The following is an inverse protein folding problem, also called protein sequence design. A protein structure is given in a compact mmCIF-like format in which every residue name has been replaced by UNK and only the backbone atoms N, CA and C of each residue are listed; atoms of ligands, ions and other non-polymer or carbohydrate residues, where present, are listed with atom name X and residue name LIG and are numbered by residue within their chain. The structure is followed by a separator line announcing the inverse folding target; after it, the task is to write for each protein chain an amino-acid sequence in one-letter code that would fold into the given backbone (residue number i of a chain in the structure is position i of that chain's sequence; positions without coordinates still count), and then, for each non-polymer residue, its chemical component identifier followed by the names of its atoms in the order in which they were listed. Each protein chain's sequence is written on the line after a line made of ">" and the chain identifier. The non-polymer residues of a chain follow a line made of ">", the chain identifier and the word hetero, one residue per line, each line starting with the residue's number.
data_IF_244902786363
#
_entry.id   IF_244902786363
#
_cell.length_a   1.000
_cell.length_b   1.000
_cell.length_c   1.000
_cell.angle_alpha   90.00
_cell.angle_beta   90.00
_cell.angle_gamma   90.00
#
_symmetry.space_group_name_H-M   'P 1'
#
loop_
_entity.id
_entity.type
_entity.pdbx_description
1 polymer ?
#
# COMPACT_ATOMS: atom_id res chain seq x y z
N UNK A 1 -18.54 1.11 13.40
CA UNK A 1 -18.07 0.23 13.05
C UNK A 1 -17.71 -0.13 12.34
N UNK A 2 -16.24 -0.86 12.82
CA UNK A 2 -15.30 -1.27 11.12
C UNK A 2 -15.76 -2.59 9.95
N UNK A 3 -15.55 -2.26 8.79
CA UNK A 3 -16.14 -2.98 8.28
C UNK A 3 -14.94 -3.38 7.28
N UNK A 4 -14.14 -4.87 7.71
CA UNK A 4 -13.27 -5.49 6.56
C UNK A 4 -14.17 -6.42 5.24
N UNK A 5 -13.96 -6.28 4.20
CA UNK A 5 -14.78 -6.74 2.86
C UNK A 5 -13.53 -7.34 2.60
N UNK A 6 -13.66 -8.61 1.85
CA UNK A 6 -13.25 -9.18 1.23
C UNK A 6 -13.91 -9.32 -0.45
N UNK A 7 -12.89 -9.05 -1.28
CA UNK A 7 -12.92 -8.34 -2.66
C UNK A 7 -13.11 -9.30 -3.65
N UNK A 8 -13.21 -11.09 -3.27
CA UNK A 8 -13.58 -12.24 -4.30
C UNK A 8 -14.10 -13.36 -3.12
N UNK A 9 -14.96 -13.93 -3.69
CA UNK A 9 -15.16 -15.48 -2.98
C UNK A 9 -14.43 -16.40 -2.99
N UNK A 10 -12.74 -16.64 -3.40
CA UNK A 10 -11.75 -17.07 -3.53
C UNK A 10 -11.33 -17.42 -2.27
N UNK A 11 -12.05 -17.12 -0.87
CA UNK A 11 -11.67 -17.77 0.12
C UNK A 11 -10.48 -18.66 0.66
N UNK A 12 -10.77 -20.10 -0.43
CA UNK A 12 -10.06 -21.03 -0.19
C UNK A 12 -8.63 -21.50 -1.21
N UNK A 13 -8.29 -20.77 -1.73
CA UNK A 13 -7.62 -20.59 -2.79
C UNK A 13 -5.66 -20.53 -2.70
N UNK A 14 -5.92 -19.56 -1.59
CA UNK A 14 -4.35 -18.27 -1.13
C UNK A 14 -3.92 -19.08 0.35
N UNK A 15 -2.77 -19.74 -0.37
CA UNK A 15 -2.14 -19.83 0.74
C UNK A 15 -1.25 -18.44 0.86
N UNK A 16 -1.05 -18.30 2.48
CA UNK A 16 -0.49 -16.75 2.16
C UNK A 16 1.19 -16.56 1.94
N UNK A 17 1.52 -15.58 0.99
CA UNK A 17 2.49 -15.73 0.46
C UNK A 17 3.53 -14.94 1.28
N UNK A 18 3.37 -14.54 2.39
CA UNK A 18 4.10 -14.19 3.23
C UNK A 18 3.82 -14.49 4.32
N UNK A 19 4.42 -15.47 4.93
CA UNK A 19 4.21 -15.70 6.72
C UNK A 19 4.31 -14.95 7.52
N UNK A 20 2.75 -14.06 7.70
CA UNK A 20 3.07 -12.92 8.69
C UNK A 20 2.37 -13.69 10.16
N UNK A 21 3.33 -12.49 10.45
CA UNK A 21 3.86 -13.45 12.18
C UNK A 21 3.16 -12.01 13.09
N UNK A 22 2.57 -11.90 13.67
CA UNK A 22 1.64 -10.41 14.26
C UNK A 22 2.89 -10.69 15.48
N UNK A 23 3.74 -11.41 16.41
CA UNK A 23 3.77 -10.87 17.60
C UNK A 23 5.48 -10.47 17.19
N UNK A 24 5.98 -10.64 16.06
CA UNK A 24 7.09 -9.96 15.14
C UNK A 24 6.92 -9.08 14.88
N UNK A 25 5.78 -8.81 14.27
CA UNK A 25 5.19 -7.28 13.86
C UNK A 25 5.52 -6.33 14.81
N UNK A 26 4.69 -6.59 16.17
CA UNK A 26 4.18 -5.79 16.81
C UNK A 26 6.05 -5.56 18.02
N UNK A 27 6.66 -6.66 17.78
CA UNK A 27 8.17 -6.57 18.79
C UNK A 27 9.20 -5.83 17.55
N UNK A 28 9.21 -5.88 16.53
CA UNK A 28 9.88 -5.36 15.13
C UNK A 28 9.87 -3.71 15.08
N UNK A 29 8.15 -3.36 14.55
CA UNK A 29 7.80 -2.38 14.53
C UNK A 29 8.08 -1.19 15.05
N UNK A 30 8.52 -1.24 17.29
CA UNK A 30 8.84 -0.16 17.54
C UNK A 30 10.27 0.46 17.15
N UNK A 31 11.37 -0.47 16.87
CA UNK A 31 12.06 -0.32 16.92
C UNK A 31 12.60 0.45 14.83
N UNK A 32 11.74 0.30 14.47
CA UNK A 32 11.67 1.33 12.81
C UNK A 32 11.02 2.26 12.75
N UNK A 33 9.85 2.71 13.62
CA UNK A 33 8.29 3.44 13.20
C UNK A 33 8.62 4.48 14.80
N UNK A 34 8.86 5.82 14.77
CA UNK A 34 8.93 6.84 15.82
C UNK A 34 7.77 6.64 16.43
N UNK A 35 6.07 6.06 16.01
CA UNK A 35 4.94 5.89 16.88
C UNK A 35 4.70 4.65 17.34
N UNK A 36 3.82 3.69 18.14
CA UNK A 36 2.96 2.90 18.21
C UNK A 36 1.98 2.66 17.12
N UNK A 37 1.68 1.91 16.23
CA UNK A 37 0.72 1.72 15.99
C UNK A 37 -0.92 1.38 17.06
N UNK A 38 -1.60 2.02 16.53
CA UNK A 38 -3.00 2.17 17.60
C UNK A 38 -3.45 0.48 17.20
N UNK A 39 -4.06 0.53 17.89
CA UNK A 39 -5.10 -1.38 17.74
C UNK A 39 -5.79 -1.56 16.58
N UNK A 40 -5.95 -0.57 16.52
CA UNK A 40 -6.92 -0.63 15.00
C UNK A 40 -6.03 -1.04 13.29
N UNK A 41 -5.08 -0.03 13.64
CA UNK A 41 -4.13 -0.09 12.58
C UNK A 41 -3.05 -1.37 13.09
N UNK A 42 -2.68 -2.14 13.85
CA UNK A 42 -2.12 -3.46 14.19
C UNK A 42 -3.15 -4.49 13.61
N UNK A 43 -5.07 -4.05 13.79
CA UNK A 43 -5.42 -5.22 13.10
C UNK A 43 -5.99 -5.27 11.62
N UNK A 44 -6.02 -3.94 11.15
CA UNK A 44 -5.19 -4.21 9.60
C UNK A 44 -3.95 -4.48 8.77
N UNK A 45 -3.20 -3.75 9.75
CA UNK A 45 -1.96 -4.73 9.01
C UNK A 45 -1.78 -6.26 9.45
N UNK A 46 -2.48 -6.86 10.22
CA UNK A 46 -2.63 -8.60 10.13
C UNK A 46 -3.82 -8.65 9.13
N UNK A 47 -4.64 -7.97 9.29
CA UNK A 47 -5.59 -8.76 8.42
C UNK A 47 -4.88 -8.56 6.54
N UNK A 48 -4.46 -7.34 6.48
CA UNK A 48 -3.50 -7.59 5.43
C UNK A 48 -2.68 -8.28 4.87
N UNK A 49 -1.78 -8.23 5.64
CA UNK A 49 -0.72 -8.98 5.45
C UNK A 49 -1.21 -10.69 5.49
N UNK A 50 -2.28 -11.17 6.32
CA UNK A 50 -2.38 -12.76 6.50
C UNK A 50 -3.47 -13.02 5.07
N UNK A 51 -3.93 -12.13 4.53
CA UNK A 51 -4.60 -12.49 3.54
C UNK A 51 -4.29 -12.19 2.07
N UNK A 52 -3.38 -10.98 2.12
CA UNK A 52 -2.32 -10.37 1.01
C UNK A 52 -3.63 -9.31 -0.39
N UNK A 53 -4.98 -9.65 -0.06
CA UNK A 53 -6.08 -9.08 -0.60
C UNK A 53 -6.65 -8.39 0.40
N UNK A 54 -6.74 -7.27 0.19
CA UNK A 54 -7.96 -6.40 1.15
C UNK A 54 -8.47 -4.96 0.68
N UNK A 55 -9.39 -4.53 1.18
CA UNK A 55 -10.03 -3.57 0.83
C UNK A 55 -10.62 -2.82 2.33
N UNK A 56 -9.39 -1.89 3.01
CA UNK A 56 -9.74 -1.18 4.59
C UNK A 56 -10.23 0.15 4.25
N UNK A 57 -11.78 0.01 5.09
CA UNK A 57 -12.24 1.30 5.48
C UNK A 57 -11.89 1.89 6.43
N UNK A 58 -11.38 2.94 6.24
CA UNK A 58 -10.29 3.61 7.29
C UNK A 58 -10.76 5.27 7.21
N UNK A 59 -11.57 5.65 8.33
CA UNK A 59 -11.68 7.35 7.80
C UNK A 59 -10.56 8.30 7.83
N UNK A 60 -10.89 9.41 7.29
CA UNK A 60 -9.64 10.41 7.12
C UNK A 60 -9.12 10.51 8.23
N UNK A 61 -7.85 11.36 8.62
CA UNK A 61 -7.46 11.25 9.89
C UNK A 61 -7.32 10.04 10.99
N UNK A 62 -8.06 8.88 10.14
CA UNK A 62 -7.10 7.49 11.10
C UNK A 62 -5.74 7.00 11.19
N UNK A 63 -4.81 7.97 10.22
CA UNK A 63 -3.38 7.76 9.94
C UNK A 63 -3.20 6.17 8.58
N UNK A 64 -3.91 5.85 7.97
CA UNK A 64 -3.56 5.49 6.81
C UNK A 64 -2.56 5.43 6.23
N UNK A 65 -1.62 6.76 6.27
CA UNK A 65 -0.44 6.88 5.75
C UNK A 65 0.61 5.80 6.70
N UNK A 66 0.55 5.99 7.77
CA UNK A 66 1.11 5.15 8.34
C UNK A 66 0.66 3.54 8.81
N UNK A 67 -0.44 3.16 8.57
CA UNK A 67 -1.04 2.22 8.07
C UNK A 67 -0.58 1.22 7.11
N UNK A 68 -0.06 2.17 6.27
CA UNK A 68 0.73 1.90 5.05
C UNK A 68 2.02 1.43 5.22
N UNK A 69 2.88 2.62 5.78
CA UNK A 69 3.97 2.13 6.13
C UNK A 69 4.42 1.55 7.39
N UNK A 70 3.48 1.05 8.01
CA UNK A 70 3.95 -0.32 8.58
C UNK A 70 3.42 -1.43 8.12
N UNK A 71 2.51 -1.97 7.01
CA UNK A 71 2.73 -3.12 5.82
C UNK A 71 4.17 -2.69 4.94
N UNK A 72 4.52 -1.71 4.72
CA UNK A 72 5.24 -1.53 4.08
C UNK A 72 6.73 -1.97 4.82
N UNK A 73 7.20 -1.40 5.63
CA UNK A 73 7.97 -1.67 6.51
C UNK A 73 8.13 -3.31 7.17
N UNK A 74 7.47 -4.03 6.90
CA UNK A 74 7.39 -5.44 7.32
C UNK A 74 7.56 -5.99 6.28
N UNK A 75 7.08 -5.66 4.73
CA UNK A 75 7.28 -6.58 3.34
C UNK A 75 8.89 -6.33 3.12
N UNK A 76 9.18 -5.30 2.89
CA UNK A 76 10.53 -4.78 3.00
C UNK A 76 11.92 -5.45 3.83
N UNK A 77 11.17 -6.00 5.15
CA UNK A 77 12.14 -6.62 5.83
C UNK A 77 12.04 -8.48 5.98
N UNK A 78 10.98 -8.99 5.40
CA UNK A 78 11.15 -9.89 4.93
C UNK A 78 10.85 -10.52 3.52
N UNK A 79 11.20 -10.00 2.46
CA UNK A 79 10.67 -9.84 0.95
C UNK A 79 11.80 -8.99 0.41
N UNK A 80 11.99 -9.64 -0.89
CA UNK A 80 12.52 -8.63 -2.21
C UNK A 80 11.81 -7.66 -2.84
N UNK A 81 10.54 -7.99 -2.09
CA UNK A 81 9.28 -7.66 -3.17
C UNK A 81 9.67 -5.94 -3.60
N UNK A 82 9.04 -5.50 -4.64
CA UNK A 82 8.76 -4.27 -5.09
C UNK A 82 7.22 -3.54 -5.15
N UNK A 83 7.40 -2.60 -4.70
CA UNK A 83 6.12 -2.20 -4.41
C UNK A 83 5.41 -0.73 -5.09
N UNK A 84 4.22 -0.95 -5.39
CA UNK A 84 3.86 0.15 -6.19
C UNK A 84 2.43 0.83 -5.19
N UNK A 85 2.83 1.96 -4.70
CA UNK A 85 1.51 2.66 -4.07
C UNK A 85 0.94 3.93 -5.01
N UNK A 86 -0.08 3.97 -5.12
CA UNK A 86 -0.73 5.08 -5.89
C UNK A 86 -1.45 6.13 -5.02
N UNK A 87 -1.97 6.85 -5.11
CA UNK A 87 -2.67 8.01 -4.45
C UNK A 87 -3.24 8.97 -5.71
N UNK A 88 -4.03 10.25 -5.29
CA UNK A 88 -5.20 10.67 -5.93
C UNK A 88 -4.14 12.15 -6.91
N UNK A 89 -2.98 12.74 -6.33
CA UNK A 89 -2.74 13.36 -6.47
C UNK A 89 -1.36 13.93 -6.22
N UNK A 90 -0.62 14.66 -6.79
CA UNK A 90 0.75 15.04 -6.79
C UNK A 90 0.65 15.80 -5.29
N UNK A 91 0.29 16.23 -4.71
CA UNK A 91 0.73 16.97 -3.42
C UNK A 91 0.24 15.21 -2.39
N UNK A 92 -0.43 14.40 -2.10
CA UNK A 92 -0.59 13.27 -1.99
C UNK A 92 1.21 12.68 -2.20
N UNK A 93 1.41 12.56 -3.50
CA UNK A 93 2.52 11.90 -3.34
C UNK A 93 3.60 12.39 -2.77
N UNK A 94 3.84 13.88 -2.55
CA UNK A 94 5.18 14.79 -1.57
C UNK A 94 4.67 14.10 0.11
N UNK A 95 3.22 14.37 -0.20
CA UNK A 95 3.16 14.08 1.69
C UNK A 95 3.48 12.44 1.83
N UNK A 96 2.89 11.56 1.28
CA UNK A 96 3.38 10.39 1.95
C UNK A 96 4.74 10.05 1.43
N UNK A 97 5.66 10.59 0.55
CA UNK A 97 6.91 10.47 0.67
C UNK A 97 7.57 11.26 1.81
N UNK A 98 6.98 12.21 2.45
CA UNK A 98 7.31 13.19 3.69
C UNK A 98 6.79 12.16 4.86
N UNK A 99 5.64 11.79 4.79
CA UNK A 99 5.25 10.98 5.94
C UNK A 99 6.33 10.00 6.33
N UNK A 100 6.79 9.06 5.49
CA UNK A 100 7.43 7.95 5.33
C UNK A 100 8.97 8.05 5.96
N UNK A 101 9.59 9.37 5.87
CA UNK A 101 10.94 10.17 6.48
C UNK A 101 10.77 10.32 7.76
N UNK A 102 9.02 11.43 8.28
CA UNK A 102 9.33 11.35 9.51
C UNK A 102 8.95 10.17 10.27
N UNK A 103 8.80 9.27 10.10
CA UNK A 103 8.15 7.89 10.37
C UNK A 103 9.23 7.43 10.92
N UNK A 104 10.40 7.35 10.09
CA UNK A 104 11.35 5.94 10.14
C UNK A 104 12.31 7.07 11.56
N UNK A 105 12.80 6.14 11.90
CA UNK A 105 13.52 6.16 13.35
C UNK A 105 15.23 5.35 12.74
N UNK A 106 15.47 4.53 12.14
CA UNK A 106 16.65 3.52 12.09
C UNK A 106 17.08 3.91 10.85
N UNK A 107 18.51 3.40 10.28
CA UNK A 107 18.70 4.01 9.14
C UNK A 107 18.23 3.53 7.81
N UNK A 108 16.82 3.51 7.60
CA UNK A 108 16.56 3.10 6.48
C UNK A 108 16.01 4.53 5.72
N UNK A 109 17.50 4.39 4.49
CA UNK A 109 17.41 5.49 3.58
C UNK A 109 16.14 5.56 2.92
N UNK A 110 15.03 6.08 2.56
CA UNK A 110 13.81 6.58 2.19
C UNK A 110 14.13 7.09 1.17
N UNK A 111 15.30 8.23 0.66
CA UNK A 111 15.36 8.68 -0.28
C UNK A 111 16.09 7.96 -1.63
N UNK A 112 17.26 6.54 -1.06
CA UNK A 112 17.34 5.30 -2.16
C UNK A 112 16.29 4.41 -2.57
N UNK A 113 15.64 4.18 -1.50
CA UNK A 113 14.34 2.96 -1.33
C UNK A 113 13.14 3.91 -2.12
N UNK A 114 12.70 4.92 -2.26
CA UNK A 114 11.32 5.07 -2.77
C UNK A 114 11.88 6.26 -3.99
N UNK A 115 10.95 6.20 -4.94
CA UNK A 115 10.90 7.20 -6.04
C UNK A 115 9.41 7.56 -6.15
N UNK A 116 9.49 9.10 -6.68
CA UNK A 116 8.14 9.34 -7.26
C UNK A 116 8.47 9.85 -8.14
N UNK A 117 6.51 8.91 -9.24
CA UNK A 117 6.34 9.11 -10.54
C UNK A 117 5.38 10.08 -10.60
N UNK A 118 5.28 10.91 -11.21
CA UNK A 118 4.53 12.08 -11.44
C UNK A 118 4.68 12.98 -12.90
N UNK A 119 3.94 12.96 -13.64
CA UNK A 119 4.40 13.99 -14.56
C UNK A 119 5.56 13.84 -15.64
N UNK A 120 7.09 14.60 -15.31
CA UNK A 120 8.25 14.80 -15.79
C UNK A 120 9.12 13.89 -14.74
N UNK A 121 8.76 13.17 -13.62
CA UNK A 121 9.65 12.98 -12.75
C UNK A 121 10.72 12.30 -13.10
N UNK A 122 11.57 11.98 -12.74
CA UNK A 122 12.79 11.06 -13.13
C UNK A 122 12.72 10.20 -12.01
N UNK A 123 12.40 8.48 -12.72
CA UNK A 123 12.05 7.47 -11.64
C UNK A 123 13.43 6.95 -11.18
N UNK A 124 13.86 6.29 -10.31
CA UNK A 124 15.11 6.07 -9.67
C UNK A 124 14.92 4.10 -10.24
N UNK A 125 15.29 3.80 -11.04
CA UNK A 125 14.76 2.22 -11.37
C UNK A 125 15.41 1.61 -9.94
N UNK A 126 15.98 1.31 -9.65
CA UNK A 126 16.47 0.97 -8.19
C UNK A 126 16.11 0.88 -6.79
N UNK A 127 15.08 1.72 -7.13
CA UNK A 127 14.29 2.06 -5.50
C UNK A 127 13.19 0.67 -5.47
N UNK A 128 12.50 0.46 -4.41
CA UNK A 128 12.04 -0.67 -3.84
C UNK A 128 10.70 -0.41 -4.20
N UNK A 129 10.07 1.11 -4.02
CA UNK A 129 8.98 1.68 -3.80
C UNK A 129 8.54 2.61 -4.65
N UNK A 130 7.43 2.33 -5.68
CA UNK A 130 7.40 3.73 -6.45
C UNK A 130 6.21 4.18 -5.60
N UNK A 131 5.98 5.80 -5.41
CA UNK A 131 4.69 6.34 -5.04
C UNK A 131 4.48 7.09 -6.96
N UNK A 132 3.48 6.81 -7.21
CA UNK A 132 2.77 7.59 -8.45
C UNK A 132 1.10 7.61 -8.12
N UNK A 133 0.82 9.02 -8.93
CA UNK A 133 -0.45 9.13 -9.09
C UNK A 133 -1.43 8.41 -9.69
N UNK A 134 -2.62 7.94 -9.61
CA UNK A 134 -3.02 7.03 -10.75
C UNK A 134 -3.49 7.10 -12.21
N UNK A 135 -3.43 8.53 -12.67
CA UNK A 135 -3.22 9.25 -14.22
C UNK A 135 -1.61 8.89 -14.75
N UNK A 136 -0.61 9.08 -13.67
CA UNK A 136 0.45 8.36 -14.14
C UNK A 136 0.94 7.02 -14.45
N UNK A 137 0.11 6.64 -13.55
CA UNK A 137 0.56 5.12 -13.59
C UNK A 137 -0.46 4.30 -14.81
N UNK A 138 -1.66 4.93 -15.19
CA UNK A 138 -2.54 4.81 -16.36
C UNK A 138 -1.95 4.74 -17.35
N UNK A 139 -0.80 5.82 -17.54
CA UNK A 139 -0.76 6.25 -18.73
C UNK A 139 0.78 5.12 -19.42
N UNK A 140 1.25 3.93 -18.20
CA UNK A 140 2.17 3.10 -18.28
C UNK A 140 1.69 2.22 -18.73
N UNK A 141 2.90 1.31 -19.94
CA UNK A 141 2.34 -0.08 -20.61
C UNK A 141 2.18 -1.32 -19.84
N UNK A 142 1.28 -2.16 -20.42
CA UNK A 142 1.17 -3.17 -19.30
C UNK A 142 2.60 -3.88 -18.71
N UNK A 143 3.80 -4.12 -19.33
CA UNK A 143 4.76 -4.46 -18.94
C UNK A 143 5.82 -3.59 -17.76
N UNK A 144 4.87 -2.31 -17.99
CA UNK A 144 6.04 -1.60 -16.76
C UNK A 144 5.22 -2.02 -14.96
N UNK A 145 3.94 -3.01 -14.99
CA UNK A 145 3.53 -3.19 -13.88
C UNK A 145 3.90 -4.83 -13.45
N UNK A 146 5.16 -5.65 -14.52
CA UNK A 146 5.13 -6.81 -14.39
C UNK A 146 6.32 -6.86 -13.22
N UNK A 147 7.33 -5.75 -12.73
CA UNK A 147 8.43 -5.53 -11.93
C UNK A 147 7.56 -5.58 -10.56
N UNK A 148 6.25 -5.20 -10.44
CA UNK A 148 5.61 -5.21 -8.65
C UNK A 148 5.05 -6.45 -8.37
N UNK A 149 5.63 -6.72 -6.73
CA UNK A 149 5.20 -7.83 -6.11
C UNK A 149 4.05 -7.32 -5.36
N UNK A 150 4.29 -6.57 -4.78
CA UNK A 150 2.80 -5.56 -3.83
C UNK A 150 2.35 -4.25 -4.68
N UNK A 151 0.74 -4.00 -4.22
CA UNK A 151 0.54 -3.03 -4.57
C UNK A 151 -0.46 -2.48 -3.03
N UNK A 152 -0.31 -1.05 -3.51
CA UNK A 152 -1.03 0.03 -2.27
C UNK A 152 -1.77 0.83 -3.02
N UNK A 153 -2.74 1.23 -2.63
CA UNK A 153 -3.97 2.16 -3.60
C UNK A 153 -4.52 2.92 -2.24
N UNK A 154 -4.14 4.47 -2.00
CA UNK A 154 -5.03 4.92 -1.01
C UNK A 154 -5.73 6.07 -1.70
N UNK A 155 -6.82 6.43 -0.86
CA UNK A 155 -8.05 6.80 -1.38
C UNK A 155 -8.46 6.22 -2.85
N UNK A 156 -9.68 4.74 -2.99
CA UNK A 156 -9.64 4.26 -3.83
C UNK A 156 -10.62 4.51 -4.38
N UNK A 157 -12.06 5.36 -3.76
CA UNK A 157 -12.75 6.33 -4.14
C UNK A 157 -12.71 7.12 -4.95
N UNK A 158 -11.71 7.67 -5.11
CA UNK A 158 -11.85 8.78 -5.85
C UNK A 158 -11.21 8.77 -7.00
N UNK A 159 -10.53 7.76 -7.72
CA UNK A 159 -10.40 7.28 -9.42
C UNK A 159 -11.55 7.06 -10.12
N UNK A 160 -11.49 7.03 -11.28
CA UNK A 160 -12.91 6.05 -12.10
C UNK A 160 -12.66 4.67 -11.68
N UNK A 161 -13.55 4.02 -11.84
CA UNK A 161 -13.88 2.43 -11.32
C UNK A 161 -12.75 1.93 -12.43
N UNK A 162 -12.63 2.03 -14.01
CA UNK A 162 -11.94 2.18 -14.63
C UNK A 162 -10.83 2.21 -14.84
N UNK A 163 -10.42 3.10 -14.06
CA UNK A 163 -8.85 3.48 -14.18
C UNK A 163 -8.54 2.30 -12.98
N UNK A 164 -9.23 2.37 -11.52
CA UNK A 164 -8.63 1.39 -11.41
C UNK A 164 -8.56 0.03 -11.46
N UNK A 165 -9.38 -0.39 -12.19
CA UNK A 165 -9.55 -2.06 -12.43
C UNK A 165 -8.37 -2.00 -13.53
N UNK A 166 -8.39 -1.71 -14.55
CA UNK A 166 -7.60 -1.54 -15.59
C UNK A 166 -5.71 -1.29 -14.93
N UNK A 167 -6.05 -0.84 -13.83
CA UNK A 167 -3.85 -0.70 -12.98
C UNK A 167 -4.11 -2.59 -12.29
N UNK A 168 -5.11 -2.71 -11.69
CA UNK A 168 -5.56 -4.14 -10.82
C UNK A 168 -5.81 -4.86 -11.79
N UNK A 169 -5.78 -5.09 -12.68
CA UNK A 169 -6.13 -6.33 -14.01
C UNK A 169 -4.82 -6.38 -14.46
N UNK A 170 -3.73 -5.21 -14.83
CA UNK A 170 -2.51 -5.73 -15.05
C UNK A 170 -1.09 -6.02 -13.78
N UNK A 171 -2.16 -5.89 -12.34
CA UNK A 171 -1.01 -6.35 -11.21
C UNK A 171 -1.74 -7.94 -10.99
N UNK A 172 -2.73 -8.31 -11.46
CA UNK A 172 -3.31 -9.61 -11.47
C UNK A 172 -2.26 -10.73 -10.16
N UNK A 173 -1.18 -10.62 -11.15
CA UNK A 173 0.09 -11.73 -10.56
C UNK A 173 1.03 -10.76 -9.28
N UNK A 174 0.49 -9.79 -9.07
CA UNK A 174 0.73 -9.12 -7.63
C UNK A 174 0.52 -10.07 -6.41
N UNK A 175 1.53 -10.27 -5.56
CA UNK A 175 1.31 -10.84 -4.08
C UNK A 175 0.55 -10.41 -3.15
N UNK A 176 0.51 -9.48 -2.98
CA UNK A 176 -0.05 -7.83 -1.96
C UNK A 176 -0.99 -7.30 -2.91
N UNK A 177 -2.30 -7.02 -2.38
CA UNK A 177 -2.82 -5.91 -3.49
C UNK A 177 -4.42 -5.15 -1.60
N UNK A 178 -3.60 -4.18 -1.46
CA UNK A 178 -4.53 -3.75 -0.59
C UNK A 178 -5.22 -2.15 -0.88
N UNK A 179 -6.17 -1.79 -0.70
CA UNK A 179 -6.56 -0.98 -1.33
C UNK A 179 -7.22 -0.27 0.65
N UNK A 180 -7.51 1.04 0.78
CA UNK A 180 -7.61 1.89 1.33
C UNK A 180 -8.60 3.21 1.04
N UNK A 181 -9.69 3.39 1.67
CA UNK A 181 -10.39 4.55 1.45
C UNK A 181 -11.36 5.04 2.84
N UNK A 182 -11.42 6.51 3.01
CA UNK A 182 -12.23 6.67 3.74
C UNK A 182 -13.86 6.73 3.81
N UNK A 183 -14.22 6.64 2.41
CA UNK A 183 -15.70 6.61 2.52
C UNK A 183 -15.62 5.36 1.38
N UNK A 184 -17.10 4.71 1.41
CA UNK A 184 -18.27 4.08 0.47
C UNK A 184 -18.69 5.09 0.02
N UNK A 185 -18.95 5.43 -1.17
CA UNK A 185 -19.97 6.66 -1.41
C UNK A 185 -21.07 5.74 -1.53
N UNK A 186 -21.66 5.09 -0.68
CA UNK A 186 -22.94 4.76 -0.70
C UNK A 186 -24.34 5.11 -1.51
N UNK A 187 -24.34 4.80 -3.14
CA UNK A 187 -24.70 5.25 -3.87
C UNK A 187 -25.50 4.08 -4.54
N UNK A 188 -25.01 2.94 -4.48
CA UNK A 188 -24.98 1.74 -5.57
C UNK A 188 -24.67 0.30 -3.89
N UNK A 189 -26.19 0.20 -2.91
CA UNK A 189 -26.18 -0.83 -2.83
C UNK A 189 -27.51 -1.42 -2.95
#
# INVERSE_FOLDING_TARGET
>A
GYTVGFLDDEKYLFKPLIKFDKSVFTDELPKMAKFPPKDYQVKYVTEALTWNKLLILSPTGSGKSFTIYCMIRYILKYTDFKILINVPSISLVEQLFSDFKDYTIDDWNVDEDVTKVYSKSEENPNARIVISTWQSCASKPASYYQQFDAYFCDEAHGASAKVITGIIDHLAHAKVRVGLTGTLDGTDL
#
